data_IF_057488222250
#
_entry.id   IF_057488222250
#
_cell.length_a   1.000
_cell.length_b   1.000
_cell.length_c   1.000
_cell.angle_alpha   90.00
_cell.angle_beta   90.00
_cell.angle_gamma   90.00
#
_symmetry.space_group_name_H-M   'P 1'
#
loop_
_entity.id
_entity.type
_entity.pdbx_description
1 polymer ?
#
# COMPACT_ATOMS: atom_id res chain seq x y z
N UNK A 1 35.85 31.47 1.37
CA UNK A 1 35.42 30.82 0.00
C UNK A 1 34.42 30.10 -0.48
N UNK A 2 34.02 31.22 -1.30
CA UNK A 2 32.40 30.90 -1.68
C UNK A 2 32.48 30.18 -3.08
N UNK A 3 31.50 28.93 -2.64
CA UNK A 3 31.32 28.05 -3.59
C UNK A 3 29.81 28.84 -4.61
N UNK A 4 30.35 29.00 -5.47
CA UNK A 4 29.81 28.84 -6.57
C UNK A 4 28.99 28.41 -7.14
N UNK A 5 27.32 28.20 -6.77
CA UNK A 5 26.04 27.46 -7.45
C UNK A 5 26.33 27.19 -8.42
N UNK A 6 26.36 26.38 -9.58
CA UNK A 6 26.35 26.63 -11.21
C UNK A 6 25.02 26.25 -11.29
N UNK A 7 23.88 26.95 -12.00
CA UNK A 7 22.41 26.56 -11.97
C UNK A 7 22.48 25.79 -13.03
N UNK A 8 21.69 24.81 -13.24
CA UNK A 8 21.60 23.73 -14.01
C UNK A 8 20.59 24.59 -15.40
N UNK A 9 21.52 24.46 -16.35
CA UNK A 9 20.80 24.80 -17.32
C UNK A 9 19.64 23.78 -18.12
N UNK A 10 18.31 24.09 -18.03
CA UNK A 10 17.55 22.92 -18.32
C UNK A 10 17.52 22.91 -19.87
N UNK A 11 17.47 22.10 -20.85
CA UNK A 11 17.35 21.88 -22.33
C UNK A 11 16.42 22.00 -22.62
N UNK A 12 15.97 23.50 -23.29
CA UNK A 12 14.79 23.67 -24.52
C UNK A 12 14.35 23.11 -25.53
N UNK A 13 15.69 21.64 -26.10
CA UNK A 13 15.55 21.42 -26.93
C UNK A 13 14.18 20.63 -26.72
N UNK A 14 13.86 19.59 -26.25
CA UNK A 14 12.44 18.82 -26.44
C UNK A 14 11.16 19.76 -26.74
N UNK A 15 11.36 20.80 -26.25
CA UNK A 15 10.09 21.29 -26.42
C UNK A 15 10.17 22.20 -27.70
N UNK A 16 11.25 22.77 -28.27
CA UNK A 16 11.54 23.31 -29.66
C UNK A 16 10.88 22.18 -30.26
N UNK A 17 11.21 20.80 -30.30
CA UNK A 17 11.01 19.76 -31.23
C UNK A 17 9.32 19.45 -31.60
N UNK A 18 8.63 19.65 -29.88
CA UNK A 18 7.57 19.33 -29.81
C UNK A 18 6.84 20.40 -30.87
N UNK A 19 6.96 21.65 -30.27
CA UNK A 19 6.32 23.23 -31.17
C UNK A 19 6.60 22.80 -32.64
N UNK A 20 7.95 22.07 -32.97
CA UNK A 20 8.49 22.45 -34.45
C UNK A 20 7.38 21.51 -35.25
N UNK A 21 6.99 19.99 -34.98
CA UNK A 21 5.88 19.35 -34.86
C UNK A 21 4.97 20.05 -35.34
N UNK A 22 4.08 20.50 -33.90
CA UNK A 22 2.96 20.86 -34.31
C UNK A 22 2.85 22.10 -35.53
N UNK A 23 4.07 22.90 -35.30
CA UNK A 23 3.55 24.23 -36.32
C UNK A 23 3.41 23.43 -37.63
N UNK A 24 4.20 22.28 -38.10
CA UNK A 24 4.56 21.65 -38.99
C UNK A 24 2.91 20.85 -39.49
N UNK A 25 2.58 20.28 -38.87
CA UNK A 25 1.09 19.75 -39.12
C UNK A 25 -0.01 20.50 -39.11
N UNK A 26 -0.05 22.03 -38.42
CA UNK A 26 -1.11 23.11 -38.62
C UNK A 26 -0.52 23.38 -40.35
N UNK A 27 0.34 24.20 -40.55
CA UNK A 27 0.90 24.54 -42.05
C UNK A 27 0.33 22.77 -42.90
N UNK A 28 0.20 22.09 -43.00
CA UNK A 28 0.02 20.91 -43.55
C UNK A 28 -1.35 21.20 -43.90
N UNK A 29 -2.40 20.93 -42.56
CA UNK A 29 -3.84 21.16 -42.32
C UNK A 29 -4.28 22.19 -43.01
N UNK A 30 -3.35 23.41 -42.74
CA UNK A 30 -3.87 24.59 -43.57
C UNK A 30 -4.34 25.20 -44.94
N UNK A 31 -2.85 24.18 -45.65
CA UNK A 31 -2.93 24.00 -47.09
C UNK A 31 -4.07 23.18 -47.49
N UNK A 32 -4.07 22.25 -46.95
CA UNK A 32 -5.09 21.22 -47.10
C UNK A 32 -6.72 21.99 -47.06
N UNK A 33 -7.13 22.81 -46.58
CA UNK A 33 -7.94 23.21 -45.92
C UNK A 33 -8.38 24.38 -46.68
N UNK A 34 -7.52 25.11 -47.10
CA UNK A 34 -7.81 26.21 -48.29
C UNK A 34 -7.98 25.71 -49.65
N UNK A 35 -7.59 24.62 -50.46
CA UNK A 35 -7.70 24.37 -51.33
C UNK A 35 -8.63 23.45 -51.79
N UNK A 36 -9.49 22.46 -50.89
CA UNK A 36 -10.18 21.17 -50.97
C UNK A 36 -11.45 21.79 -49.92
N UNK A 37 -11.81 22.31 -48.87
CA UNK A 37 -12.99 22.60 -47.77
C UNK A 37 -12.55 21.19 -46.99
N UNK A 38 -11.29 20.56 -46.75
CA UNK A 38 -11.02 19.07 -46.05
C UNK A 38 -11.15 19.28 -44.87
N UNK A 39 -11.81 18.71 -43.99
CA UNK A 39 -12.21 18.97 -42.26
C UNK A 39 -11.41 17.75 -41.87
N UNK A 40 -10.77 18.19 -41.69
CA UNK A 40 -9.51 17.59 -40.95
C UNK A 40 -9.63 17.59 -39.10
N UNK A 41 -9.90 16.32 -38.51
CA UNK A 41 -9.83 15.75 -37.24
C UNK A 41 -8.50 15.49 -37.10
N UNK A 42 -7.91 16.20 -36.18
CA UNK A 42 -6.89 15.70 -35.75
C UNK A 42 -6.83 15.65 -34.20
N UNK A 43 -6.96 14.16 -33.72
CA UNK A 43 -6.75 13.60 -32.48
C UNK A 43 -4.90 13.46 -32.17
N UNK A 44 -4.63 14.17 -30.95
CA UNK A 44 -3.51 14.15 -29.90
C UNK A 44 -3.54 13.18 -29.45
N UNK A 45 -3.01 11.45 -29.02
CA UNK A 45 -3.26 10.58 -28.08
C UNK A 45 -1.89 11.23 -27.01
N UNK A 46 -1.57 11.67 -26.56
CA UNK A 46 -0.57 11.55 -25.49
C UNK A 46 -0.25 10.42 -24.38
N UNK A 47 0.05 9.44 -25.27
CA UNK A 47 0.20 8.48 -23.97
C UNK A 47 -0.84 7.57 -23.72
N UNK A 48 -0.36 6.04 -22.81
CA UNK A 48 -1.06 5.64 -21.98
C UNK A 48 -0.96 6.40 -21.11
N UNK A 49 -1.32 5.59 -19.88
CA UNK A 49 -1.09 5.69 -18.23
C UNK A 49 -1.85 4.14 -18.01
N UNK A 50 -0.73 3.17 -16.95
CA UNK A 50 -1.70 1.77 -16.99
C UNK A 50 -1.05 1.36 -15.50
N UNK A 51 -0.93 1.58 -14.46
CA UNK A 51 -0.64 2.00 -13.08
C UNK A 51 -1.16 0.56 -12.49
N UNK A 52 -0.20 -0.43 -11.89
CA UNK A 52 -0.47 -1.83 -11.85
C UNK A 52 -0.24 -1.98 -10.06
N UNK A 53 -1.16 -2.14 -9.00
CA UNK A 53 -0.70 -2.75 -8.11
C UNK A 53 -0.43 -3.79 -7.72
N UNK A 54 0.93 -4.31 -7.02
CA UNK A 54 1.27 -6.02 -6.82
C UNK A 54 1.82 -5.78 -5.40
N UNK A 55 1.67 -6.88 -4.57
CA UNK A 55 2.21 -7.21 -3.52
C UNK A 55 3.46 -8.48 -3.38
N UNK A 56 4.33 -8.09 -2.66
CA UNK A 56 5.22 -8.87 -2.59
C UNK A 56 5.18 -10.32 -1.75
N UNK A 57 3.96 -10.42 -0.95
CA UNK A 57 4.35 -11.50 0.32
C UNK A 57 2.56 -12.52 0.46
N UNK A 58 3.00 -12.98 0.87
CA UNK A 58 1.69 -14.72 1.20
C UNK A 58 1.10 -14.06 2.35
N UNK A 59 0.23 -13.02 2.95
CA UNK A 59 -0.68 -13.10 3.82
C UNK A 59 -2.07 -13.62 3.59
N UNK A 60 -2.76 -14.22 4.63
CA UNK A 60 -4.29 -14.48 5.02
C UNK A 60 -5.06 -13.32 4.00
N UNK A 61 -4.76 -12.46 3.77
CA UNK A 61 -5.03 -11.21 3.09
C UNK A 61 -5.05 -11.40 1.89
N UNK A 62 -6.24 -11.51 0.77
CA UNK A 62 -6.39 -11.41 -0.56
C UNK A 62 -6.34 -9.63 -0.97
N UNK A 63 -5.72 -9.37 -2.23
CA UNK A 63 -5.76 -7.99 -2.45
C UNK A 63 -6.15 -8.20 -4.08
N UNK A 64 -7.65 -7.41 -4.66
CA UNK A 64 -7.73 -7.11 -6.19
C UNK A 64 -7.45 -5.80 -6.12
N UNK A 65 -7.28 -5.50 -7.75
CA UNK A 65 -7.28 -4.43 -7.91
C UNK A 65 -8.03 -4.42 -9.19
N UNK A 66 -8.88 -3.03 -8.78
CA UNK A 66 -10.09 -2.95 -10.14
C UNK A 66 -9.54 -3.11 -11.47
N UNK A 67 -10.14 -3.38 -12.71
CA UNK A 67 -9.84 -3.29 -14.07
C UNK A 67 -9.15 -2.24 -14.14
N UNK A 68 -9.72 -0.63 -13.38
CA UNK A 68 -9.28 0.64 -13.97
C UNK A 68 -7.84 1.03 -13.38
N UNK A 69 -7.24 0.10 -12.61
CA UNK A 69 -5.61 -0.06 -11.91
C UNK A 69 -5.77 1.32 -10.76
N UNK A 70 -6.85 1.96 -10.43
CA UNK A 70 -7.12 2.68 -9.27
C UNK A 70 -7.43 2.43 -8.33
N UNK A 71 -8.21 1.71 -8.00
CA UNK A 71 -8.48 0.75 -6.87
C UNK A 71 -7.85 -0.80 -6.59
N UNK A 72 -7.62 -0.34 -4.61
CA UNK A 72 -7.11 -1.32 -4.62
C UNK A 72 -8.54 -1.90 -3.37
N UNK A 73 -8.70 -3.01 -3.39
CA UNK A 73 -9.32 -3.53 -2.55
C UNK A 73 -8.87 -4.47 -1.83
N UNK A 74 -8.81 -4.82 -0.45
CA UNK A 74 -7.79 -5.46 0.77
C UNK A 74 -8.86 -6.48 1.42
N UNK A 75 -8.86 -7.62 1.11
CA UNK A 75 -10.04 -8.55 1.74
C UNK A 75 -9.80 -9.67 2.46
N UNK A 76 -9.99 -9.92 3.77
CA UNK A 76 -9.23 -11.29 4.45
C UNK A 76 -9.86 -11.74 5.31
N UNK A 77 -9.27 -12.78 6.09
CA UNK A 77 -8.94 -13.10 7.27
C UNK A 77 -8.22 -13.12 8.08
N UNK A 78 -8.06 -12.42 9.76
CA UNK A 78 -7.24 -12.06 10.47
C UNK A 78 -7.77 -12.65 11.91
N UNK A 79 -6.50 -13.38 12.79
CA UNK A 79 -7.28 -13.34 13.82
C UNK A 79 -7.00 -12.24 14.90
N UNK A 80 -7.92 -12.36 15.88
CA UNK A 80 -7.97 -11.24 16.81
C UNK A 80 -6.49 -11.24 17.43
N UNK A 81 -6.10 -10.14 17.40
CA UNK A 81 -4.52 -9.66 18.23
C UNK A 81 -3.39 -10.31 17.49
N UNK A 82 -3.63 -10.39 16.59
CA UNK A 82 -2.44 -10.15 15.38
C UNK A 82 -2.30 -8.93 14.46
N UNK A 83 -1.21 -8.32 14.96
CA UNK A 83 -0.60 -7.07 13.44
C UNK A 83 0.31 -7.82 12.07
N UNK A 84 -0.08 -7.28 11.02
CA UNK A 84 0.25 -7.81 10.16
C UNK A 84 0.60 -6.51 9.07
N UNK A 85 1.72 -6.73 9.06
CA UNK A 85 2.33 -5.73 7.53
C UNK A 85 2.42 -6.22 6.27
N UNK A 86 1.77 -5.60 5.55
CA UNK A 86 1.77 -5.28 3.97
C UNK A 86 2.53 -4.68 3.20
N UNK A 87 3.80 -5.20 2.34
CA UNK A 87 4.06 -4.48 0.97
C UNK A 87 3.41 -3.92 -0.01
N UNK A 88 2.71 -3.11 -0.34
CA UNK A 88 2.23 -2.92 -1.82
C UNK A 88 3.39 -1.95 -2.46
N UNK A 89 3.51 -2.56 -3.72
CA UNK A 89 4.48 -1.95 -4.47
C UNK A 89 3.30 -1.54 -6.14
N UNK A 90 3.84 -0.43 -5.82
CA UNK A 90 2.76 0.14 -7.58
C UNK A 90 3.81 0.30 -8.43
N UNK A 91 3.75 -0.52 -10.08
CA UNK A 91 4.29 -0.45 -11.09
C UNK A 91 3.51 0.46 -12.29
N UNK A 92 4.47 1.35 -13.01
CA UNK A 92 3.55 2.01 -14.18
C UNK A 92 3.47 1.24 -15.27
N UNK A 93 2.73 0.45 -16.22
CA UNK A 93 3.25 -0.25 -17.13
C UNK A 93 2.87 0.82 -18.47
N UNK A 94 2.59 2.39 -18.32
CA UNK A 94 2.26 3.14 -18.91
C UNK A 94 3.33 3.73 -20.32
N UNK A 95 2.77 4.18 -21.03
CA UNK A 95 3.95 5.15 -21.89
C UNK A 95 3.92 6.42 -21.05
N UNK A 96 3.65 6.86 -20.57
CA UNK A 96 3.31 8.09 -19.59
C UNK A 96 3.55 7.89 -17.71
N UNK A 97 4.79 8.22 -17.81
CA UNK A 97 5.48 8.50 -16.62
C UNK A 97 4.46 8.82 -15.33
N UNK A 98 3.83 8.25 -14.41
CA UNK A 98 3.34 8.66 -13.56
C UNK A 98 3.57 9.00 -12.23
N UNK A 99 2.79 10.05 -11.34
CA UNK A 99 3.17 9.96 -10.06
C UNK A 99 1.80 9.84 -9.09
N UNK A 100 2.14 8.83 -7.92
CA UNK A 100 0.77 8.60 -6.66
C UNK A 100 0.96 10.31 -5.96
N UNK A 101 -0.27 10.96 -5.93
CA UNK A 101 -0.22 11.89 -5.05
C UNK A 101 -1.30 11.55 -4.12
N UNK A 102 -2.02 10.90 -3.90
CA UNK A 102 -3.13 10.68 -2.60
C UNK A 102 -3.68 9.53 -2.55
N UNK A 103 -3.30 8.15 -1.18
CA UNK A 103 -4.43 7.13 -1.39
C UNK A 103 -5.76 7.68 -0.38
N UNK A 104 -6.53 7.77 -0.65
CA UNK A 104 -7.93 7.59 -0.21
C UNK A 104 -8.66 6.65 0.02
N UNK A 105 -9.04 6.22 1.31
CA UNK A 105 -10.05 5.33 2.36
C UNK A 105 -11.27 5.68 1.50
N UNK A 106 -12.08 4.69 1.04
CA UNK A 106 -13.44 4.66 0.74
C UNK A 106 -14.04 3.84 1.70
N UNK A 107 -13.61 2.82 2.15
CA UNK A 107 -14.48 2.00 3.07
C UNK A 107 -13.21 1.70 4.46
N UNK A 108 -13.70 1.96 5.28
CA UNK A 108 -12.92 1.22 7.04
C UNK A 108 -13.69 0.74 7.61
N UNK A 109 -13.37 -0.69 8.02
CA UNK A 109 -14.00 -1.60 8.61
C UNK A 109 -13.19 -1.22 10.37
N UNK A 110 -11.96 -1.05 9.70
CA UNK A 110 -11.06 -0.94 11.12
C UNK A 110 -10.13 0.34 10.53
N UNK A 111 -9.41 0.61 11.72
CA UNK A 111 -8.46 2.18 11.10
C UNK A 111 -7.31 0.95 11.00
N UNK A 112 -6.20 1.22 9.45
CA UNK A 112 -5.27 0.86 9.46
C UNK A 112 -4.26 1.83 9.24
N UNK A 113 -3.19 2.50 9.94
CA UNK A 113 -1.82 2.90 10.00
C UNK A 113 -1.49 3.02 8.66
N UNK A 114 -1.76 4.02 7.68
CA UNK A 114 -1.04 3.60 6.37
C UNK A 114 0.34 4.40 6.64
N UNK A 115 1.32 3.53 6.89
CA UNK A 115 2.85 4.02 6.95
C UNK A 115 3.42 4.37 5.43
N UNK A 116 3.29 5.02 4.73
CA UNK A 116 4.24 5.67 3.20
C UNK A 116 5.43 6.00 3.74
N UNK A 117 6.21 5.10 3.33
CA UNK A 117 7.63 4.75 2.96
C UNK A 117 8.21 5.33 1.60
N UNK A 118 7.85 6.54 1.35
CA UNK A 118 8.36 6.75 -0.40
C UNK A 118 9.49 6.88 -0.49
N UNK A 119 10.00 5.89 -1.09
CA UNK A 119 10.96 5.77 -1.74
C UNK A 119 11.35 6.36 -3.47
N UNK A 120 11.63 7.67 -2.79
CA UNK A 120 11.98 8.24 -4.30
C UNK A 120 13.02 7.91 -5.37
N UNK A 121 12.62 6.66 -6.05
CA UNK A 121 13.71 6.36 -6.87
C UNK A 121 13.79 6.52 -8.31
N UNK A 122 13.34 8.04 -8.75
CA UNK A 122 13.18 8.14 -10.41
C UNK A 122 14.56 8.44 -10.35
N UNK A 123 15.70 7.36 -11.01
CA UNK A 123 16.63 7.37 -11.62
C UNK A 123 16.21 7.25 -12.84
N UNK A 124 16.52 8.77 -13.99
CA UNK A 124 16.22 8.88 -15.24
C UNK A 124 17.35 7.42 -15.97
N UNK A 125 17.16 6.31 -15.64
CA UNK A 125 18.43 5.37 -16.15
C UNK A 125 18.02 3.82 -16.27
N UNK A 126 16.68 3.56 -16.17
CA UNK A 126 15.99 2.30 -15.68
C UNK A 126 14.91 2.19 -17.29
N UNK A 127 15.58 1.92 -18.30
CA UNK A 127 14.97 1.58 -19.70
C UNK A 127 14.60 -0.04 -19.05
N UNK A 128 13.93 -1.04 -18.19
CA UNK A 128 13.56 -1.69 -18.03
C UNK A 128 12.20 -2.28 -17.55
N UNK A 129 11.52 -3.36 -17.52
CA UNK A 129 10.03 -3.78 -17.88
C UNK A 129 9.14 -3.36 -16.74
N UNK A 130 9.72 -2.64 -15.25
CA UNK A 130 8.53 -2.32 -14.46
C UNK A 130 9.33 -1.26 -13.32
N UNK A 131 8.86 0.00 -14.20
CA UNK A 131 9.28 1.49 -13.27
C UNK A 131 8.47 1.16 -12.20
N UNK A 132 8.82 0.98 -11.01
CA UNK A 132 8.18 1.11 -9.62
C UNK A 132 8.23 2.57 -9.45
N UNK A 133 6.81 2.71 -9.26
CA UNK A 133 6.36 4.49 -8.96
C UNK A 133 6.64 4.46 -7.65
N UNK A 134 6.06 3.64 -7.22
CA UNK A 134 5.61 3.86 -5.68
C UNK A 134 5.50 2.30 -4.63
N UNK A 135 6.21 2.14 -3.50
CA UNK A 135 6.10 0.85 -2.63
C UNK A 135 5.85 1.70 -1.20
N UNK A 136 4.70 1.12 -0.83
CA UNK A 136 4.45 1.55 0.88
C UNK A 136 4.08 0.48 1.51
N UNK A 137 4.38 0.49 2.89
CA UNK A 137 3.57 -0.84 4.21
C UNK A 137 2.56 0.08 4.83
N UNK A 138 1.60 -0.91 4.71
CA UNK A 138 -0.16 -1.17 5.59
C UNK A 138 0.62 -1.90 6.17
N UNK A 139 0.12 -1.28 7.63
CA UNK A 139 -0.21 -2.40 8.83
C UNK A 139 -1.40 -2.35 9.66
N UNK A 140 -1.80 -3.25 9.71
CA UNK A 140 -3.10 -3.43 9.50
C UNK A 140 -3.38 -4.09 11.44
N UNK A 141 -4.23 -3.30 11.67
CA UNK A 141 -4.41 -4.02 13.37
C UNK A 141 -5.85 -4.07 13.91
N UNK A 142 -6.02 -5.16 14.23
CA UNK A 142 -7.72 -5.15 14.75
C UNK A 142 -7.95 -4.12 15.93
N UNK A 143 -9.38 -4.01 15.84
CA UNK A 143 -9.82 -2.72 16.63
C UNK A 143 -9.72 -2.90 17.98
N UNK A 144 -9.67 -4.35 18.57
CA UNK A 144 -9.34 -4.06 20.14
C UNK A 144 -7.75 -4.51 20.37
N UNK A 145 -7.15 -3.99 19.64
CA UNK A 145 -5.58 -3.82 19.75
C UNK A 145 -5.56 -2.52 21.02
N UNK A 146 -6.02 -2.46 21.97
CA UNK A 146 -5.32 -1.86 23.05
C UNK A 146 -3.97 -2.35 24.15
N UNK A 147 -3.17 -1.77 23.15
CA UNK A 147 -1.61 -2.48 24.06
C UNK A 147 -1.89 -2.29 25.57
N UNK A 148 -2.45 -2.67 26.64
CA UNK A 148 -2.37 -2.79 27.48
C UNK A 148 -1.30 -3.98 27.79
N UNK A 149 -0.12 -3.37 27.88
CA UNK A 149 1.16 -4.40 28.36
C UNK A 149 0.68 -4.70 29.75
N UNK A 150 -0.19 -5.95 29.95
CA UNK A 150 0.22 -6.50 31.23
C UNK A 150 0.27 -7.75 31.39
N UNK A 151 1.42 -8.01 30.94
CA UNK A 151 2.24 -9.69 31.42
C UNK A 151 2.77 -9.19 32.77
N UNK A 152 1.57 -9.27 33.97
CA UNK A 152 1.58 -9.57 35.12
C UNK A 152 2.37 -11.18 35.15
N UNK A 153 3.41 -11.14 35.55
CA UNK A 153 4.39 -12.11 35.66
C UNK A 153 4.03 -12.53 37.44
N UNK A 154 2.98 -13.41 37.27
CA UNK A 154 2.84 -14.07 38.84
C UNK A 154 4.11 -14.71 39.28
N UNK A 155 4.39 -14.62 39.69
CA UNK A 155 5.61 -15.62 40.70
C UNK A 155 4.61 -16.10 41.82
N UNK A 156 4.03 -16.67 41.92
CA UNK A 156 3.06 -17.44 43.47
C UNK A 156 4.39 -18.11 44.19
N UNK A 157 4.34 -17.47 45.15
CA UNK A 157 5.39 -18.48 46.12
C UNK A 157 4.51 -19.31 46.85
N UNK A 158 4.49 -20.83 46.98
CA UNK A 158 4.04 -22.04 47.71
C UNK A 158 4.65 -21.86 48.72
N UNK A 159 4.22 -21.19 49.92
CA UNK A 159 4.25 -21.36 51.25
C UNK A 159 4.25 -22.71 51.65
N UNK A 160 4.91 -23.84 52.58
CA UNK A 160 5.27 -24.99 52.13
C UNK A 160 4.46 -25.40 54.08
N UNK A 161 3.98 -26.10 54.20
CA UNK A 161 3.23 -26.46 55.54
C UNK A 161 2.61 -27.94 55.14
N UNK A 162 3.06 -29.16 55.90
CA UNK A 162 3.11 -30.61 55.75
C UNK A 162 1.31 -31.05 56.07
N UNK A 163 0.73 -31.65 54.80
CA UNK A 163 -0.44 -32.37 54.70
C UNK A 163 -0.29 -33.21 53.30
N UNK A 164 0.73 -34.38 53.47
CA UNK A 164 0.72 -34.75 51.42
C UNK A 164 -0.46 -34.69 50.94
N UNK A 165 -2.06 -35.36 51.49
CA UNK A 165 -2.89 -35.94 50.71
C UNK A 165 -3.29 -34.54 50.41
N UNK A 166 -3.88 -33.72 50.78
CA UNK A 166 -4.51 -32.26 50.76
C UNK A 166 -3.36 -30.94 50.00
N UNK A 167 -1.98 -31.53 50.03
CA UNK A 167 -1.63 -30.49 49.09
C UNK A 167 -1.27 -30.91 47.55
N UNK A 168 -1.53 -32.76 47.33
CA UNK A 168 -1.65 -32.78 46.03
C UNK A 168 -3.06 -32.39 45.84
N UNK A 169 -4.22 -32.53 46.16
CA UNK A 169 -5.63 -32.47 45.78
C UNK A 169 -5.59 -30.75 45.40
N UNK A 170 -4.81 -29.82 46.06
CA UNK A 170 -4.78 -28.21 45.91
C UNK A 170 -3.78 -28.28 45.00
N UNK A 171 -2.86 -28.98 44.36
CA UNK A 171 -2.65 -28.95 43.29
C UNK A 171 -3.10 -29.04 42.01
N UNK A 172 -3.81 -30.29 42.21
CA UNK A 172 -4.52 -30.29 41.10
C UNK A 172 -5.66 -29.69 41.20
N UNK A 173 -6.41 -28.75 41.62
CA UNK A 173 -7.19 -27.67 41.86
C UNK A 173 -6.78 -26.53 41.25
N UNK A 174 -5.63 -26.31 41.44
CA UNK A 174 -4.89 -25.31 40.83
C UNK A 174 -4.72 -25.50 39.17
N UNK A 175 -4.44 -26.73 38.92
CA UNK A 175 -4.13 -26.70 37.57
C UNK A 175 -5.26 -27.19 36.85
N UNK A 176 -6.56 -27.21 37.45
CA UNK A 176 -7.82 -27.20 36.71
C UNK A 176 -8.15 -25.81 36.51
N UNK A 177 -7.80 -24.79 37.41
CA UNK A 177 -7.95 -23.79 37.22
C UNK A 177 -7.12 -23.18 36.26
N UNK A 178 -6.32 -23.38 36.32
CA UNK A 178 -5.09 -23.02 34.89
C UNK A 178 -5.34 -23.50 34.13
N UNK A 179 -5.78 -24.77 33.43
CA UNK A 179 -6.22 -25.34 32.31
C UNK A 179 -7.60 -24.23 31.75
N UNK A 180 -8.38 -24.24 32.94
CA UNK A 180 -10.14 -23.29 32.38
C UNK A 180 -9.34 -21.79 31.97
N UNK A 181 -8.47 -21.48 32.37
CA UNK A 181 -8.22 -20.31 32.15
C UNK A 181 -7.54 -20.30 30.56
N UNK A 182 -6.72 -20.92 30.50
CA UNK A 182 -6.03 -20.87 28.91
C UNK A 182 -7.14 -21.17 28.09
N UNK A 183 -7.71 -22.42 28.45
CA UNK A 183 -9.08 -22.52 27.10
C UNK A 183 -9.96 -21.54 27.14
N UNK A 184 -9.94 -20.49 27.98
CA UNK A 184 -10.78 -19.14 27.96
C UNK A 184 -9.90 -18.08 27.05
N UNK A 185 -8.15 -18.45 27.11
CA UNK A 185 -7.80 -16.87 26.65
C UNK A 185 -7.79 -17.79 24.93
N UNK A 186 -7.61 -19.39 24.83
CA UNK A 186 -7.69 -19.75 23.56
C UNK A 186 -8.79 -19.49 22.63
N UNK A 187 -10.10 -19.18 23.63
CA UNK A 187 -11.57 -19.50 23.32
C UNK A 187 -11.52 -17.82 22.13
N UNK A 188 -11.00 -16.94 22.91
CA UNK A 188 -11.15 -15.35 22.76
C UNK A 188 -10.01 -15.32 21.79
N UNK A 189 -8.84 -16.18 21.62
CA UNK A 189 -7.96 -15.73 20.41
C UNK A 189 -8.21 -16.17 19.11
N UNK A 190 -8.65 -17.67 19.33
CA UNK A 190 -9.58 -18.06 18.24
C UNK A 190 -10.89 -17.24 17.56
N UNK A 191 -11.31 -16.00 17.49
CA UNK A 191 -11.89 -15.33 16.77
C UNK A 191 -11.45 -14.94 16.07
N UNK A 192 -11.96 -15.11 14.37
CA UNK A 192 -11.56 -14.74 13.52
C UNK A 192 -12.05 -13.76 12.95
N UNK A 193 -11.52 -12.81 13.08
CA UNK A 193 -12.13 -11.34 12.14
C UNK A 193 -12.16 -11.26 10.41
N UNK A 194 -13.18 -10.77 9.60
CA UNK A 194 -13.54 -10.64 8.64
C UNK A 194 -13.03 -9.19 8.35
N UNK A 195 -11.85 -8.90 7.37
CA UNK A 195 -11.68 -7.37 7.13
C UNK A 195 -11.74 -7.52 5.77
N UNK A 196 -12.00 -6.30 4.92
CA UNK A 196 -12.68 -5.42 3.71
C UNK A 196 -11.87 -4.14 3.73
N UNK A 197 -11.29 -3.78 3.28
CA UNK A 197 -10.60 -2.16 3.22
C UNK A 197 -10.83 -1.95 1.96
N UNK A 198 -11.11 -1.03 1.29
CA UNK A 198 -11.17 -0.14 -0.04
C UNK A 198 -10.61 1.16 -0.26
N UNK A 199 -9.26 0.85 -1.02
CA UNK A 199 -8.43 2.19 -1.21
C UNK A 199 -8.60 3.05 -2.48
N UNK A 200 -8.86 4.01 -2.90
CA UNK A 200 -8.93 4.54 -3.78
C UNK A 200 -7.32 5.24 -4.38
N UNK A 201 -6.03 5.11 -5.00
CA UNK A 201 -5.32 5.71 -6.00
C UNK A 201 -5.42 6.88 -6.57
N UNK A 202 -4.74 8.21 -6.41
CA UNK A 202 -4.53 9.05 -6.97
C UNK A 202 -3.59 9.53 -7.91
N UNK A 203 -3.72 9.41 -9.57
CA UNK A 203 -2.29 9.17 -10.10
C UNK A 203 -2.32 10.79 -10.61
N UNK A 204 -1.55 10.99 -10.49
CA UNK A 204 -1.26 12.47 -11.74
C UNK A 204 0.19 12.24 -12.34
N UNK A 205 0.01 12.52 -13.71
CA UNK A 205 1.25 12.86 -14.75
C UNK A 205 2.35 12.71 -14.15
N UNK A 206 3.18 12.66 -14.11
CA UNK A 206 5.18 13.57 -13.73
C UNK A 206 4.99 14.03 -15.00
N UNK A 207 5.72 15.59 -14.68
CA UNK A 207 6.31 16.05 -15.47
C UNK A 207 8.15 16.30 -15.15
#
# INVERSE_FOLDING_TARGET
MNKRRRGRKLSSVPYICVASIVSLSLLGVGYGYWNSGLDVDVSITTGNIDPQAYIEDYSSLYITSSEDGRTIEISGDMYQGTYEKLGIKIIDKGSVPVKLEEISTISSSAIVDLNRQSKMGYGLSSLSEEDVVEEFQLSIAPVSYHIEDTIQSYTFTVEESLEEEDEIQSKINAIYEEIKQLENELSRLNVIEHHDFLYKLLFIQGI
#
